data_IF_609258809047
#
_entry.id   IF_609258809047
#
_cell.length_a   1.000
_cell.length_b   1.000
_cell.length_c   1.000
_cell.angle_alpha   90.00
_cell.angle_beta   90.00
_cell.angle_gamma   90.00
#
_symmetry.space_group_name_H-M   'P 1'
#
loop_
_entity.id
_entity.type
_entity.pdbx_description
1 polymer ?
#
# COMPACT_ATOMS: atom_id res chain seq x y z
N UNK A 1 23.60 -13.45 -12.05
CA UNK A 1 22.66 -12.81 -12.84
C UNK A 1 21.58 -13.10 -12.00
N UNK A 2 20.83 -11.65 -11.56
CA UNK A 2 19.68 -11.23 -10.33
C UNK A 2 18.69 -11.50 -11.67
N UNK A 3 17.81 -12.34 -10.70
CA UNK A 3 16.00 -12.92 -11.23
C UNK A 3 15.01 -12.01 -10.39
N UNK A 4 14.65 -11.75 -11.33
CA UNK A 4 13.56 -10.80 -10.71
C UNK A 4 11.70 -11.33 -11.11
N UNK A 5 11.37 -11.89 -10.27
CA UNK A 5 9.85 -12.13 -10.38
C UNK A 5 8.96 -11.28 -9.98
N UNK A 6 7.91 -10.78 -10.83
CA UNK A 6 6.75 -10.06 -10.52
C UNK A 6 5.47 -10.85 -10.76
N UNK A 7 5.03 -10.83 -9.17
CA UNK A 7 4.00 -11.70 -9.25
C UNK A 7 2.21 -10.81 -9.18
N UNK A 8 1.08 -10.98 -9.99
CA UNK A 8 0.29 -9.88 -10.19
C UNK A 8 0.89 -8.96 -12.03
N UNK A 9 1.59 -9.62 -12.60
CA UNK A 9 2.50 -8.71 -13.75
C UNK A 9 1.21 -8.08 -14.87
N UNK A 10 0.02 -8.82 -14.75
CA UNK A 10 -1.01 -8.37 -15.59
C UNK A 10 -1.60 -6.70 -14.60
N UNK A 11 -0.73 -6.23 -14.00
CA UNK A 11 -0.90 -4.67 -13.50
C UNK A 11 0.11 -3.83 -14.32
N UNK A 12 -0.40 -4.02 -15.77
CA UNK A 12 0.85 -3.42 -16.86
C UNK A 12 1.52 -2.02 -16.71
N UNK A 13 0.53 -1.39 -16.14
CA UNK A 13 1.20 0.18 -15.58
C UNK A 13 2.48 0.12 -14.79
N UNK A 14 2.00 -0.75 -13.37
CA UNK A 14 3.18 -0.93 -12.48
C UNK A 14 4.42 -1.29 -12.65
N UNK A 15 3.94 -2.60 -13.08
CA UNK A 15 4.67 -3.76 -13.71
C UNK A 15 5.88 -2.93 -14.66
N UNK A 16 5.35 -1.92 -15.73
CA UNK A 16 6.17 -1.14 -16.57
C UNK A 16 7.21 -0.25 -15.75
N UNK A 17 6.74 0.39 -15.30
CA UNK A 17 7.43 1.26 -14.01
C UNK A 17 8.78 0.57 -13.54
N UNK A 18 7.93 -0.10 -12.42
CA UNK A 18 9.34 -0.96 -11.60
C UNK A 18 10.12 -2.13 -12.44
N UNK A 19 10.05 -2.79 -13.61
CA UNK A 19 10.65 -3.54 -14.21
C UNK A 19 11.35 -2.56 -15.46
N UNK A 20 10.83 -0.98 -15.61
CA UNK A 20 11.24 -0.72 -16.45
C UNK A 20 12.63 0.53 -15.81
N UNK A 21 12.18 1.01 -14.94
CA UNK A 21 13.17 0.92 -13.71
C UNK A 21 14.59 0.29 -13.38
N UNK A 22 14.19 -1.53 -13.82
CA UNK A 22 15.17 -2.11 -13.13
C UNK A 22 16.44 -2.02 -14.38
N UNK A 23 15.30 -1.89 -15.83
CA UNK A 23 16.17 -1.83 -16.84
C UNK A 23 17.09 -0.91 -17.47
N UNK A 24 16.55 0.40 -16.85
CA UNK A 24 17.32 1.35 -16.63
C UNK A 24 18.78 1.81 -15.23
N UNK A 25 18.75 0.54 -14.75
CA UNK A 25 19.40 -0.12 -13.44
C UNK A 25 20.79 -0.41 -13.33
N UNK A 26 21.95 -0.39 -13.95
CA UNK A 26 22.81 -0.70 -14.09
C UNK A 26 23.33 -2.60 -13.65
N UNK A 27 22.81 -2.04 -12.34
CA UNK A 27 23.38 -3.46 -11.43
C UNK A 27 22.11 -4.06 -11.65
N UNK A 28 21.20 -4.05 -12.56
CA UNK A 28 20.13 -4.81 -12.59
C UNK A 28 19.58 -5.12 -14.02
N UNK A 29 20.06 -4.25 -14.62
CA UNK A 29 20.35 -4.57 -16.52
C UNK A 29 20.17 -5.93 -17.29
N UNK A 30 20.57 -6.40 -16.55
CA UNK A 30 21.07 -8.04 -17.44
C UNK A 30 20.37 -9.18 -16.51
N UNK A 31 19.39 -8.89 -16.18
CA UNK A 31 18.09 -9.63 -15.09
C UNK A 31 17.44 -10.41 -15.72
N UNK A 32 17.19 -11.64 -15.30
CA UNK A 32 15.85 -12.12 -15.80
C UNK A 32 14.94 -12.30 -15.19
N UNK A 33 14.29 -11.50 -15.87
CA UNK A 33 12.47 -10.77 -15.29
C UNK A 33 11.88 -12.42 -15.78
N UNK A 34 10.71 -12.41 -14.74
CA UNK A 34 9.90 -13.37 -15.06
C UNK A 34 8.49 -12.67 -14.77
N UNK A 35 7.45 -12.38 -15.18
CA UNK A 35 5.98 -12.35 -15.17
C UNK A 35 5.27 -13.36 -14.76
N UNK A 36 4.59 -12.99 -13.95
CA UNK A 36 3.49 -14.31 -13.45
C UNK A 36 2.43 -13.40 -13.58
N UNK A 37 1.11 -14.13 -13.80
CA UNK A 37 -0.85 -13.78 -13.93
C UNK A 37 -1.58 -14.86 -14.17
N UNK A 38 -2.27 -14.59 -13.55
CA UNK A 38 -3.47 -15.76 -14.03
C UNK A 38 -4.16 -15.07 -15.40
N UNK A 39 -4.30 -13.69 -15.48
CA UNK A 39 -4.76 -13.62 -16.70
C UNK A 39 -4.26 -13.39 -18.21
N UNK A 40 -4.10 -13.77 -18.91
CA UNK A 40 -2.94 -14.24 -19.80
C UNK A 40 -3.35 -13.16 -20.99
N UNK A 41 -4.32 -12.57 -21.40
CA UNK A 41 -4.25 -11.02 -22.00
C UNK A 41 -3.47 -9.92 -21.77
N UNK A 42 -3.75 -9.41 -19.88
CA UNK A 42 -2.76 -8.86 -19.15
C UNK A 42 -1.36 -9.05 -18.92
N UNK A 43 -0.97 -10.38 -19.07
CA UNK A 43 0.44 -10.63 -18.85
C UNK A 43 0.95 -10.65 -20.26
N UNK A 44 0.43 -10.51 -21.45
CA UNK A 44 0.82 -10.42 -22.97
C UNK A 44 1.31 -9.11 -23.08
N UNK A 45 0.53 -8.43 -22.58
CA UNK A 45 0.16 -6.73 -22.58
C UNK A 45 1.81 -6.39 -22.33
N UNK A 46 1.58 -6.23 -20.84
CA UNK A 46 2.70 -6.65 -20.08
C UNK A 46 3.89 -7.14 -20.73
N UNK A 47 4.03 -8.23 -20.99
CA UNK A 47 5.55 -8.41 -22.01
C UNK A 47 5.72 -8.04 -23.35
N UNK A 48 4.32 -7.48 -23.71
CA UNK A 48 4.83 -6.27 -24.93
C UNK A 48 5.46 -4.98 -24.68
N UNK A 49 5.30 -4.41 -23.82
CA UNK A 49 5.61 -3.20 -23.70
C UNK A 49 6.80 -3.75 -23.43
N UNK A 50 7.07 -4.53 -21.92
CA UNK A 50 8.73 -4.63 -21.73
C UNK A 50 9.84 -5.29 -22.67
N UNK A 51 9.21 -6.09 -23.30
CA UNK A 51 10.24 -6.46 -24.80
C UNK A 51 11.01 -4.81 -25.60
N UNK A 52 9.57 -3.96 -25.87
CA UNK A 52 9.91 -2.59 -26.94
C UNK A 52 10.93 -1.83 -25.31
N UNK A 53 10.23 -1.70 -23.97
CA UNK A 53 11.45 -1.19 -23.12
C UNK A 53 12.77 -1.72 -22.98
N UNK A 54 12.82 -2.84 -23.24
CA UNK A 54 14.05 -3.63 -22.78
C UNK A 54 14.94 -3.73 -24.07
N UNK A 55 14.21 -3.18 -25.09
CA UNK A 55 14.97 -3.06 -26.41
C UNK A 55 15.64 -1.67 -26.99
N UNK A 56 14.94 -0.46 -26.32
CA UNK A 56 15.31 0.34 -26.86
C UNK A 56 16.00 0.87 -25.64
N UNK A 57 15.86 0.99 -24.63
CA UNK A 57 16.38 1.41 -23.18
C UNK A 57 17.67 0.60 -22.88
N UNK A 58 17.67 -0.77 -22.88
CA UNK A 58 18.59 -1.66 -22.38
C UNK A 58 19.27 -2.52 -23.60
N UNK A 59 19.16 -2.57 -25.07
CA UNK A 59 19.93 -2.65 -25.97
C UNK A 59 19.67 -4.54 -25.69
N UNK A 60 18.07 -4.82 -25.03
CA UNK A 60 17.80 -6.26 -25.44
C UNK A 60 18.64 -6.97 -23.83
N UNK A 61 19.27 -6.60 -23.17
CA UNK A 61 20.24 -7.27 -22.32
C UNK A 61 19.28 -8.28 -21.03
N UNK A 62 18.16 -7.48 -20.40
CA UNK A 62 17.24 -8.34 -19.64
C UNK A 62 16.16 -9.53 -20.62
N UNK A 63 16.69 -10.92 -20.05
CA UNK A 63 15.78 -11.96 -20.33
C UNK A 63 14.34 -12.09 -19.52
N UNK A 64 13.71 -11.94 -20.46
CA UNK A 64 11.77 -11.18 -20.29
C UNK A 64 11.34 -12.54 -20.36
N UNK A 65 10.88 -13.46 -19.48
CA UNK A 65 9.71 -14.80 -19.44
C UNK A 65 8.68 -14.75 -18.74
N UNK A 66 7.33 -14.71 -19.84
CA UNK A 66 6.11 -14.80 -19.25
C UNK A 66 5.42 -16.37 -18.02
N UNK A 67 4.69 -16.74 -17.21
CA UNK A 67 4.02 -17.81 -16.67
C UNK A 67 2.94 -17.10 -16.06
N UNK A 68 2.28 -18.01 -17.05
CA UNK A 68 0.24 -18.28 -17.03
C UNK A 68 -0.19 -19.19 -15.90
N UNK A 69 -0.80 -18.75 -14.98
CA UNK A 69 -1.52 -19.84 -14.52
C UNK A 69 -0.90 -20.18 -13.26
N UNK A 70 -1.45 -21.06 -12.06
CA UNK A 70 -1.16 -21.28 -10.88
C UNK A 70 -0.43 -22.44 -11.34
N UNK A 71 -0.42 -23.29 -11.88
CA UNK A 71 0.75 -24.19 -12.51
C UNK A 71 2.01 -24.04 -12.84
N UNK A 72 2.23 -23.00 -13.18
CA UNK A 72 3.50 -22.05 -13.82
C UNK A 72 4.19 -21.65 -12.77
N UNK A 73 3.46 -21.39 -11.37
CA UNK A 73 3.94 -19.95 -10.17
C UNK A 73 5.60 -20.45 -9.69
N UNK A 74 5.42 -21.92 -9.37
CA UNK A 74 6.51 -22.32 -8.84
C UNK A 74 7.63 -22.20 -9.89
N UNK A 75 7.90 -22.58 -10.93
CA UNK A 75 8.74 -22.29 -12.39
C UNK A 75 9.26 -20.38 -12.25
N UNK A 76 8.05 -19.83 -12.28
CA UNK A 76 8.07 -18.36 -12.17
C UNK A 76 9.19 -18.27 -10.58
N UNK A 77 9.16 -18.40 -9.72
CA UNK A 77 9.61 -18.42 -8.25
C UNK A 77 11.02 -19.00 -8.24
N UNK A 78 11.01 -20.22 -8.95
CA UNK A 78 12.40 -21.21 -9.08
C UNK A 78 13.81 -20.24 -8.85
N UNK A 79 14.52 -19.98 -7.64
CA UNK A 79 15.79 -19.22 -7.56
C UNK A 79 15.58 -17.88 -7.52
N UNK A 80 14.81 -17.15 -7.55
CA UNK A 80 14.41 -15.53 -7.65
C UNK A 80 15.06 -15.22 -6.79
N UNK A 81 15.42 -13.85 -6.86
CA UNK A 81 16.01 -13.33 -5.60
C UNK A 81 15.42 -12.22 -5.00
N UNK A 82 14.69 -11.61 -5.86
CA UNK A 82 13.33 -10.80 -5.61
C UNK A 82 11.93 -10.68 -6.00
N UNK A 83 10.96 -11.19 -5.00
CA UNK A 83 9.59 -11.20 -5.62
C UNK A 83 8.89 -10.09 -5.02
N UNK A 84 8.33 -9.16 -6.43
CA UNK A 84 7.56 -8.14 -6.61
C UNK A 84 6.13 -8.78 -6.25
N UNK A 85 5.26 -7.96 -5.72
CA UNK A 85 3.88 -8.30 -5.24
C UNK A 85 2.89 -7.42 -5.80
N UNK A 86 2.35 -7.66 -6.52
CA UNK A 86 1.58 -6.42 -7.27
C UNK A 86 -0.40 -7.08 -7.03
N UNK A 87 -0.72 -7.84 -6.77
CA UNK A 87 -1.95 -8.44 -7.06
C UNK A 87 -3.43 -7.66 -6.43
N UNK A 88 -4.39 -8.18 -6.97
CA UNK A 88 -5.65 -7.87 -6.54
C UNK A 88 -6.58 -8.83 -6.67
N UNK A 89 -6.89 -9.88 -5.42
CA UNK A 89 -7.64 -10.77 -5.65
C UNK A 89 -9.28 -10.38 -5.33
N UNK A 90 -10.06 -11.14 -6.53
CA UNK A 90 -11.21 -10.19 -6.14
C UNK A 90 -11.16 -9.42 -7.47
N UNK A 91 -10.83 -8.39 -7.94
CA UNK A 91 -10.85 -7.44 -8.75
C UNK A 91 -11.75 -5.87 -8.62
N UNK A 92 -11.76 -4.83 -9.11
CA UNK A 92 -13.04 -4.35 -9.13
C UNK A 92 -14.56 -5.02 -8.61
N UNK A 93 -14.84 -5.90 -9.96
CA UNK A 93 -15.68 -6.72 -10.20
C UNK A 93 -15.88 -8.19 -10.11
N UNK A 94 -15.86 -9.15 -9.12
CA UNK A 94 -17.38 -8.15 -8.04
C UNK A 94 -16.63 -7.68 -6.50
N UNK A 95 -15.58 -7.81 -6.35
CA UNK A 95 -15.23 -7.88 -4.77
C UNK A 95 -15.15 -6.54 -4.18
N UNK A 96 -14.34 -5.53 -5.11
CA UNK A 96 -14.34 -3.70 -4.39
C UNK A 96 -16.05 -3.69 -4.56
N UNK A 97 -16.53 -3.95 -5.58
CA UNK A 97 -18.48 -3.52 -6.09
C UNK A 97 -18.70 -3.72 -3.98
N UNK A 98 -18.58 -5.23 -3.79
CA UNK A 98 -19.32 -5.94 -2.88
C UNK A 98 -18.80 -4.71 -1.28
N UNK A 99 -17.40 -4.71 -1.71
CA UNK A 99 -16.78 -3.91 -0.27
C UNK A 99 -17.72 -2.43 -0.32
N UNK A 100 -18.18 -1.84 -1.10
CA UNK A 100 -19.01 -0.26 -1.39
C UNK A 100 -20.14 -1.23 -1.23
N UNK A 101 -21.06 -1.85 -1.80
CA UNK A 101 -22.51 -1.68 -1.72
C UNK A 101 -23.02 -2.10 -0.96
N UNK A 102 -22.70 -3.24 -0.15
CA UNK A 102 -23.21 -3.90 1.26
C UNK A 102 -23.21 -2.71 2.58
N UNK A 103 -22.37 -2.50 2.44
CA UNK A 103 -21.80 -1.58 3.30
C UNK A 103 -23.11 -0.02 3.60
N UNK A 104 -22.86 0.43 2.24
CA UNK A 104 -24.18 1.11 2.48
C UNK A 104 -25.49 1.25 2.76
N UNK A 105 -26.10 -0.21 2.21
CA UNK A 105 -27.34 -0.63 2.51
C UNK A 105 -27.42 -0.26 4.42
N UNK A 106 -25.84 -0.46 5.38
CA UNK A 106 -26.15 -0.45 6.54
C UNK A 106 -25.91 1.24 6.84
N UNK A 107 -25.37 2.04 5.79
CA UNK A 107 -25.54 3.40 5.64
C UNK A 107 -23.89 3.95 6.30
N UNK A 108 -22.98 2.94 5.84
CA UNK A 108 -21.36 3.08 6.05
C UNK A 108 -21.28 3.94 4.72
N UNK A 109 -20.65 4.66 4.55
CA UNK A 109 -20.08 5.57 3.94
C UNK A 109 -18.49 5.55 3.58
N UNK A 110 -18.28 5.45 2.46
CA UNK A 110 -16.38 5.11 2.64
C UNK A 110 -16.20 6.04 1.28
N UNK A 111 -15.13 6.25 1.34
CA UNK A 111 -14.30 6.66 0.04
C UNK A 111 -13.15 5.67 -1.09
N UNK A 112 -12.54 4.65 -0.19
CA UNK A 112 -11.52 4.31 -0.83
C UNK A 112 -11.75 2.49 -0.20
N UNK A 113 -12.24 2.83 0.98
CA UNK A 113 -11.98 1.29 1.51
C UNK A 113 -11.16 -0.08 1.07
N UNK A 114 -9.81 0.23 0.73
CA UNK A 114 -8.89 -0.80 0.69
C UNK A 114 -7.80 -1.35 1.55
N UNK A 115 -7.56 -0.35 2.03
CA UNK A 115 -6.51 -1.03 3.27
C UNK A 115 -6.86 -0.97 5.03
N UNK A 116 -8.00 0.28 5.25
CA UNK A 116 -8.94 0.25 6.55
C UNK A 116 -10.31 -0.12 6.29
N UNK A 117 -10.52 -0.18 7.52
CA UNK A 117 -12.44 0.06 7.30
C UNK A 117 -12.81 -1.70 6.84
N UNK A 118 -13.90 -1.84 7.38
CA UNK A 118 -14.61 -2.95 6.42
C UNK A 118 -14.41 -3.91 5.40
N UNK A 119 -14.15 -2.96 4.19
CA UNK A 119 -13.74 -2.96 2.81
C UNK A 119 -12.57 -3.43 2.98
N UNK A 120 -11.67 -2.89 3.91
CA UNK A 120 -10.12 -3.28 4.22
C UNK A 120 -9.41 -4.88 4.67
N UNK A 121 -10.33 -5.25 5.84
CA UNK A 121 -11.14 -6.04 6.87
C UNK A 121 -11.12 -7.90 5.61
N UNK A 122 -12.02 -6.94 4.60
CA UNK A 122 -13.07 -8.46 3.65
C UNK A 122 -12.04 -8.43 2.58
N UNK A 123 -11.17 -7.28 2.33
CA UNK A 123 -9.86 -7.34 1.12
C UNK A 123 -8.81 -8.09 1.60
N UNK A 124 -8.54 -7.88 2.95
CA UNK A 124 -7.64 -8.92 3.60
C UNK A 124 -7.72 -10.59 3.50
N UNK A 125 -8.77 -10.74 4.27
CA UNK A 125 -9.71 -12.06 4.30
C UNK A 125 -9.21 -12.96 3.16
N UNK A 126 -9.55 -12.27 2.07
CA UNK A 126 -9.70 -12.62 0.17
C UNK A 126 -8.33 -13.17 0.18
N UNK A 127 -7.23 -12.01 0.64
CA UNK A 127 -5.75 -12.00 0.02
C UNK A 127 -4.66 -12.82 0.77
N UNK A 128 -4.80 -13.30 1.88
CA UNK A 128 -4.05 -14.05 2.80
C UNK A 128 -3.85 -15.14 2.23
N UNK A 129 -5.26 -16.31 1.64
CA UNK A 129 -4.89 -17.52 1.11
C UNK A 129 -4.38 -17.79 -0.05
N UNK A 130 -4.53 -16.77 -0.87
CA UNK A 130 -2.90 -16.71 -2.06
C UNK A 130 -1.79 -16.38 -1.41
N UNK A 131 -1.59 -15.15 -0.48
CA UNK A 131 -0.30 -14.79 -0.08
C UNK A 131 0.33 -16.27 0.80
N UNK A 132 -0.46 -17.09 1.55
CA UNK A 132 -0.12 -18.26 1.93
C UNK A 132 0.58 -18.88 1.30
N UNK A 133 -0.01 -19.56 0.17
CA UNK A 133 -0.04 -20.29 -0.84
C UNK A 133 1.48 -19.81 -1.76
N UNK A 134 1.49 -18.48 -1.78
CA UNK A 134 2.90 -17.77 -2.42
C UNK A 134 4.24 -17.71 -1.37
N UNK A 135 3.74 -17.62 -0.07
CA UNK A 135 5.20 -18.30 0.90
C UNK A 135 5.19 -19.31 0.96
N UNK A 136 4.52 -20.58 0.63
CA UNK A 136 4.76 -21.81 0.77
C UNK A 136 5.81 -22.30 -0.51
N UNK A 137 5.51 -21.82 -2.01
CA UNK A 137 6.32 -21.76 -2.84
C UNK A 137 7.81 -21.28 -2.58
N UNK A 138 7.74 -19.88 -2.41
CA UNK A 138 9.07 -19.35 -1.61
C UNK A 138 9.85 -19.57 -1.22
N UNK A 139 9.04 -20.34 0.01
CA UNK A 139 9.79 -21.05 1.26
C UNK A 139 10.56 -22.80 0.33
N UNK A 140 9.53 -22.88 -0.63
CA UNK A 140 10.23 -24.51 -1.55
C UNK A 140 11.22 -24.18 -2.43
N UNK A 141 11.39 -22.94 -3.22
CA UNK A 141 11.75 -22.96 -4.42
C UNK A 141 13.05 -21.63 -4.55
N UNK A 142 12.71 -20.86 -3.75
CA UNK A 142 13.16 -19.45 -3.73
C UNK A 142 13.74 -18.66 -1.97
N UNK A 143 14.02 -19.47 -1.04
CA UNK A 143 13.74 -19.47 0.42
C UNK A 143 14.95 -18.24 0.46
N UNK A 144 15.70 -17.68 0.11
CA UNK A 144 16.97 -16.75 0.10
C UNK A 144 15.79 -15.29 -0.31
N UNK A 145 14.68 -15.31 -0.96
CA UNK A 145 14.20 -14.12 -2.01
C UNK A 145 13.69 -13.12 -0.56
N UNK A 146 14.04 -11.77 -1.59
CA UNK A 146 12.96 -10.99 -0.75
C UNK A 146 11.83 -10.65 -1.60
N UNK A 147 11.09 -10.15 -0.62
CA UNK A 147 9.44 -10.31 -0.95
C UNK A 147 9.14 -8.89 -0.72
N UNK A 148 8.91 -8.70 -1.61
CA UNK A 148 8.65 -6.24 -2.01
C UNK A 148 7.05 -7.05 -2.17
N UNK A 149 6.43 -6.11 -0.93
CA UNK A 149 5.19 -6.22 -1.12
C UNK A 149 4.38 -4.69 -1.30
N UNK A 150 3.72 -4.83 -2.34
CA UNK A 150 2.69 -3.64 -2.65
C UNK A 150 1.34 -3.73 -2.49
N UNK A 151 0.99 -4.85 -2.59
CA UNK A 151 -0.50 -5.35 -2.27
C UNK A 151 -1.35 -4.79 -1.01
N UNK A 152 -2.57 -3.59 -1.08
CA UNK A 152 -3.00 -3.04 0.09
C UNK A 152 -4.17 -4.25 0.75
N UNK A 153 -4.22 -4.64 1.98
CA UNK A 153 -3.81 -3.46 3.04
C UNK A 153 -2.55 -3.77 3.55
N UNK A 154 -2.04 -2.94 3.19
CA UNK A 154 -0.16 -2.98 3.49
C UNK A 154 -0.22 -4.11 5.23
N UNK A 155 -0.02 -3.02 5.91
CA UNK A 155 0.35 -3.70 7.37
C UNK A 155 -0.55 -4.95 7.31
N UNK A 156 -1.67 -5.64 7.50
CA UNK A 156 -2.17 -6.58 7.34
C UNK A 156 -1.77 -7.96 6.78
N UNK A 157 -0.90 -7.61 5.38
CA UNK A 157 -0.90 -8.47 4.30
C UNK A 157 0.43 -8.86 4.76
N UNK A 158 1.42 -7.42 5.11
CA UNK A 158 2.87 -7.48 5.31
C UNK A 158 2.93 -8.26 6.91
N UNK A 159 2.06 -7.47 7.44
CA UNK A 159 2.21 -8.61 9.06
C UNK A 159 2.17 -9.63 8.86
N UNK A 160 1.32 -10.46 8.30
CA UNK A 160 0.76 -11.71 7.89
C UNK A 160 2.03 -12.64 7.69
N UNK A 161 2.62 -12.11 6.55
CA UNK A 161 3.67 -12.61 5.60
C UNK A 161 4.76 -12.78 7.06
N UNK A 162 5.18 -11.40 7.92
CA UNK A 162 6.50 -11.47 8.63
C UNK A 162 5.97 -12.50 9.75
N UNK A 163 5.08 -12.20 10.31
CA UNK A 163 4.65 -13.26 11.64
C UNK A 163 4.48 -14.48 11.41
N UNK A 164 3.91 -15.25 9.99
CA UNK A 164 3.07 -16.45 10.32
C UNK A 164 4.14 -17.31 9.23
N UNK A 165 5.21 -16.55 8.28
CA UNK A 165 5.93 -16.83 7.23
C UNK A 165 7.53 -16.92 7.80
N UNK A 166 8.70 -17.65 7.00
CA UNK A 166 10.19 -17.40 6.93
C UNK A 166 10.23 -16.48 5.98
N UNK A 167 9.51 -16.10 5.13
CA UNK A 167 9.73 -15.45 3.85
C UNK A 167 10.22 -13.75 4.34
N UNK A 168 11.33 -13.03 3.99
CA UNK A 168 11.80 -11.89 4.02
C UNK A 168 10.88 -11.27 3.49
N UNK A 169 10.53 -10.16 3.70
CA UNK A 169 9.25 -9.37 3.40
C UNK A 169 9.00 -8.29 4.22
N UNK A 170 9.48 -7.01 2.78
CA UNK A 170 9.00 -5.80 3.53
C UNK A 170 7.43 -5.20 2.63
N UNK A 171 7.16 -4.34 3.22
CA UNK A 171 5.98 -3.69 2.67
C UNK A 171 6.34 -2.26 2.00
N UNK A 172 5.56 -1.79 1.28
CA UNK A 172 6.36 -0.86 0.12
C UNK A 172 5.46 -0.06 -0.27
N UNK A 173 5.04 1.43 0.13
CA UNK A 173 4.07 2.63 -0.12
C UNK A 173 4.58 3.69 -0.34
N UNK A 174 4.15 4.00 -1.68
CA UNK A 174 4.54 5.31 -2.39
C UNK A 174 3.81 6.33 -0.93
N UNK A 175 2.86 6.64 -0.23
CA UNK A 175 2.33 7.49 0.61
C UNK A 175 3.48 8.11 1.28
N UNK A 176 4.33 6.75 2.03
CA UNK A 176 5.67 7.88 2.69
C UNK A 176 6.63 8.33 2.13
N UNK A 177 6.74 8.31 0.42
CA UNK A 177 7.90 8.66 -0.08
C UNK A 177 8.19 10.13 -0.66
N UNK A 178 6.23 10.21 -0.88
CA UNK A 178 5.85 11.71 -1.41
C UNK A 178 5.32 12.41 -0.60
N UNK A 179 5.43 12.15 0.83
CA UNK A 179 4.72 12.96 2.01
C UNK A 179 4.97 14.71 2.27
N UNK A 180 6.26 14.55 2.27
CA UNK A 180 6.88 15.98 2.94
C UNK A 180 7.01 16.88 1.27
N UNK A 181 7.53 16.33 0.02
CA UNK A 181 7.32 16.75 -0.88
C UNK A 181 5.95 16.93 -1.18
N UNK A 182 4.79 16.75 -1.43
CA UNK A 182 3.87 17.21 -1.56
C UNK A 182 3.26 17.86 -0.83
N UNK A 183 3.73 17.83 0.24
CA UNK A 183 3.10 19.13 1.57
C UNK A 183 3.58 20.36 1.32
N UNK A 184 5.07 20.72 1.36
CA UNK A 184 5.80 21.45 0.80
C UNK A 184 5.36 22.25 -0.26
N UNK A 185 5.34 21.24 -1.27
CA UNK A 185 4.23 21.65 -2.78
C UNK A 185 3.31 22.25 -2.94
N UNK A 186 2.53 21.78 -2.17
CA UNK A 186 0.63 21.83 -2.13
C UNK A 186 0.93 23.76 -1.21
N UNK A 187 2.15 23.91 0.05
CA UNK A 187 2.10 25.08 1.13
C UNK A 187 2.74 26.37 0.44
N UNK A 188 3.57 26.22 -1.04
CA UNK A 188 4.27 26.73 -1.89
C UNK A 188 5.31 26.98 -0.57
N UNK A 189 5.93 25.92 -0.48
CA UNK A 189 7.76 25.85 0.46
C UNK A 189 8.61 24.77 -1.07
N UNK A 190 8.58 25.20 -1.90
CA UNK A 190 9.15 24.61 -2.80
C UNK A 190 11.16 24.92 -2.40
N UNK A 191 10.85 26.22 -1.52
CA UNK A 191 12.25 26.67 -1.53
C UNK A 191 13.13 25.72 -0.21
N UNK A 192 12.19 25.18 0.19
CA UNK A 192 12.37 24.50 1.31
C UNK A 192 13.09 22.53 1.08
N UNK A 193 12.66 22.34 0.06
CA UNK A 193 12.97 20.95 -0.52
C UNK A 193 14.06 20.33 -0.51
N UNK A 194 15.13 21.24 -1.23
CA UNK A 194 16.98 20.92 -1.22
C UNK A 194 17.19 20.57 -0.05
N UNK A 195 18.34 19.31 0.33
CA UNK A 195 18.54 19.68 1.46
C UNK A 195 17.90 19.20 3.00
N UNK A 196 16.50 19.20 2.94
CA UNK A 196 15.26 19.10 3.66
C UNK A 196 15.74 17.63 4.70
N UNK A 197 15.32 17.44 5.96
CA UNK A 197 15.65 16.78 6.57
C UNK A 197 14.02 15.87 7.44
N UNK A 198 13.78 14.81 7.23
CA UNK A 198 12.26 14.43 7.78
C UNK A 198 12.47 12.63 8.66
N UNK A 199 11.27 13.39 9.73
CA UNK A 199 11.60 11.49 10.49
C UNK A 199 9.72 11.48 9.89
N UNK A 200 8.88 10.22 9.31
CA UNK A 200 8.32 10.25 9.37
C UNK A 200 7.39 8.43 9.94
N UNK A 201 7.16 8.27 10.75
CA UNK A 201 6.56 6.51 11.79
C UNK A 201 5.09 6.38 11.96
N UNK A 202 4.64 5.45 12.12
CA UNK A 202 3.06 4.80 12.27
C UNK A 202 3.08 3.90 11.84
N UNK A 203 1.71 3.81 11.23
CA UNK A 203 1.42 2.62 10.54
C UNK A 203 1.16 2.77 9.30
N UNK A 204 1.81 2.01 8.58
CA UNK A 204 0.91 2.43 6.84
C UNK A 204 -0.55 2.91 6.84
N UNK A 205 -0.46 4.21 5.61
CA UNK A 205 -1.07 5.11 5.61
C UNK A 205 -2.10 6.16 6.83
N UNK A 206 -1.60 6.02 8.14
CA UNK A 206 -1.56 6.65 9.36
C UNK A 206 0.56 6.77 9.54
N UNK A 207 0.99 6.98 9.21
CA UNK A 207 2.53 7.21 9.22
C UNK A 207 2.26 9.21 9.66
N UNK A 208 2.89 9.08 10.78
CA UNK A 208 2.92 10.92 10.74
C UNK A 208 4.16 11.48 10.53
N UNK A 209 4.45 12.30 10.30
CA UNK A 209 5.39 13.41 10.01
C UNK A 209 5.84 13.99 10.96
N UNK A 210 6.70 13.54 11.75
CA UNK A 210 7.21 13.84 13.19
C UNK A 210 7.93 15.23 13.11
N UNK A 211 8.83 14.84 12.38
CA UNK A 211 10.44 16.30 11.96
C UNK A 211 10.35 16.28 10.67
N UNK A 212 10.20 17.77 10.23
CA UNK A 212 10.61 18.40 9.39
C UNK A 212 11.66 19.67 9.44
N UNK A 213 12.62 19.66 8.88
CA UNK A 213 13.31 20.49 9.05
C UNK A 213 14.19 20.84 7.69
N UNK A 214 14.59 22.14 7.46
CA UNK A 214 15.19 23.02 6.09
C UNK A 214 16.59 22.32 6.54
N UNK A 215 17.57 22.69 5.17
CA UNK A 215 19.16 22.09 5.23
C UNK A 215 19.37 22.99 6.42
N UNK A 216 19.26 23.92 6.50
CA UNK A 216 19.98 24.45 7.73
C UNK A 216 19.62 24.33 9.13
N UNK A 217 18.99 22.86 9.25
CA UNK A 217 18.42 22.70 10.56
C UNK A 217 17.05 23.22 11.52
N UNK A 218 16.60 24.36 10.87
CA UNK A 218 15.54 25.13 11.48
C UNK A 218 14.03 24.22 11.14
N UNK A 219 13.27 24.33 12.18
CA UNK A 219 11.89 23.25 12.20
C UNK A 219 10.83 23.82 11.27
N UNK A 220 10.74 23.36 10.38
CA UNK A 220 9.69 24.17 9.48
C UNK A 220 7.74 24.09 9.55
N UNK A 221 7.46 22.95 10.69
CA UNK A 221 6.05 23.19 11.42
C UNK A 221 5.47 24.59 11.48
N UNK A 222 6.33 25.37 12.20
CA UNK A 222 5.44 26.65 12.25
C UNK A 222 4.95 27.27 11.21
N UNK A 223 5.50 27.09 10.30
CA UNK A 223 5.38 28.22 8.94
C UNK A 223 4.21 26.90 8.43
N UNK A 224 4.34 25.38 8.17
CA UNK A 224 3.34 24.64 7.90
C UNK A 224 2.18 25.00 8.59
N UNK A 225 2.24 24.72 9.83
CA UNK A 225 0.42 24.87 10.24
C UNK A 225 -0.02 26.57 10.35
N UNK A 226 0.82 27.14 9.84
CA UNK A 226 0.40 28.50 9.86
C UNK A 226 -0.52 28.78 8.32
N UNK A 227 -0.04 28.11 7.16
CA UNK A 227 0.03 28.52 5.95
C UNK A 227 -1.11 27.03 6.05
N UNK A 228 -1.13 25.73 6.38
CA UNK A 228 -2.13 24.71 6.17
C UNK A 228 -3.38 25.40 6.49
N UNK A 229 -3.39 26.37 8.02
CA UNK A 229 -4.43 26.49 8.49
C UNK A 229 -5.46 27.63 7.61
N UNK A 230 -4.45 28.70 7.06
CA UNK A 230 -4.94 29.75 6.30
C UNK A 230 -5.41 29.05 4.96
N UNK A 231 -4.76 27.93 4.60
CA UNK A 231 -5.47 27.53 3.22
C UNK A 231 -7.05 27.12 3.58
N UNK A 232 -6.63 25.90 4.78
CA UNK A 232 -8.16 25.16 4.92
C UNK A 232 -9.32 26.40 5.04
N UNK A 233 -8.73 27.63 5.80
CA UNK A 233 -9.88 28.41 5.86
C UNK A 233 -10.31 29.29 4.47
N UNK A 234 -9.13 29.20 3.86
CA UNK A 234 -9.76 30.19 2.55
C UNK A 234 -10.09 29.42 1.25
N UNK A 235 -9.77 27.91 0.87
CA UNK A 235 -9.84 27.22 0.02
C UNK A 235 -10.33 25.96 0.27
N UNK A 236 -11.34 25.53 -0.69
CA UNK A 236 -11.82 24.39 -0.49
C UNK A 236 -10.45 23.11 -1.88
N UNK A 237 -9.99 22.01 -1.35
CA UNK A 237 -8.40 21.84 -1.77
C UNK A 237 -8.80 19.90 -1.59
N UNK A 238 -8.35 19.23 -1.89
CA UNK A 238 -7.93 17.82 -1.81
C UNK A 238 -7.83 17.41 -0.55
N UNK A 239 -6.70 18.18 0.19
CA UNK A 239 -6.21 17.91 1.34
C UNK A 239 -6.75 18.14 2.70
N UNK A 240 -7.97 18.54 2.88
CA UNK A 240 -8.44 19.21 3.89
C UNK A 240 -8.62 19.01 5.44
N UNK A 241 -8.73 17.62 5.15
CA UNK A 241 -8.46 16.40 6.15
C UNK A 241 -7.36 16.28 6.76
N UNK A 242 -6.01 16.17 6.45
CA UNK A 242 -4.66 16.19 6.95
C UNK A 242 -4.47 17.29 6.83
N UNK A 243 -4.74 18.69 6.39
CA UNK A 243 -4.56 19.87 7.26
C UNK A 243 -5.52 20.03 8.67
N UNK A 244 -6.24 19.72 8.73
CA UNK A 244 -7.11 19.47 10.08
C UNK A 244 -6.22 18.91 11.16
N UNK A 245 -5.95 17.93 10.65
CA UNK A 245 -4.73 17.03 11.63
C UNK A 245 -4.23 18.17 12.14
N UNK A 246 -2.85 18.48 11.03
CA UNK A 246 -2.26 19.52 11.22
C UNK A 246 -3.10 20.37 12.60
N UNK A 247 -3.48 21.29 12.21
CA UNK A 247 -4.17 22.01 13.04
C UNK A 247 -4.50 21.58 14.61
N UNK A 248 -4.97 20.36 14.58
CA UNK A 248 -5.45 19.50 15.61
C UNK A 248 -4.91 18.91 16.49
N UNK A 249 -4.08 18.03 16.04
CA UNK A 249 -3.40 16.92 16.49
C UNK A 249 -2.15 17.64 16.05
N UNK A 250 -1.73 19.04 15.53
CA UNK A 250 -0.23 19.50 15.00
C UNK A 250 1.00 18.42 14.22
N UNK A 251 0.33 17.47 13.77
CA UNK A 251 1.34 16.46 12.91
C UNK A 251 0.21 16.04 11.71
N UNK A 252 1.23 16.19 10.76
CA UNK A 252 0.40 15.58 9.22
C UNK A 252 0.92 14.25 9.24
N UNK A 253 -0.28 13.56 8.39
CA UNK A 253 -0.83 12.38 8.05
C UNK A 253 0.04 11.86 6.75
N UNK A 254 0.83 10.12 6.49
CA UNK A 254 0.63 10.00 5.49
C UNK A 254 -0.43 9.39 4.23
N UNK A 255 -0.38 9.26 3.26
CA UNK A 255 -1.74 9.14 2.91
C UNK A 255 -2.18 10.53 1.99
N UNK A 256 -3.84 10.33 1.27
CA UNK A 256 -4.37 10.96 1.31
C UNK A 256 -5.33 11.54 2.16
N UNK A 257 -6.30 12.99 2.05
CA UNK A 257 -7.15 13.55 3.03
C UNK A 257 -8.38 12.45 2.60
N UNK A 258 -8.89 11.67 1.61
CA UNK A 258 -9.89 10.82 1.38
C UNK A 258 -9.33 9.58 2.08
N UNK A 259 -8.16 8.95 1.77
CA UNK A 259 -8.06 7.73 3.10
C UNK A 259 -8.47 7.73 4.28
N UNK A 260 -7.58 8.98 5.02
CA UNK A 260 -7.64 9.49 6.36
C UNK A 260 -9.16 10.33 7.02
N UNK A 261 -9.68 10.56 6.00
CA UNK A 261 -11.36 10.47 6.34
C UNK A 261 -12.32 9.24 6.65
N UNK A 262 -11.88 8.29 6.06
CA UNK A 262 -12.74 6.92 6.52
C UNK A 262 -11.64 6.53 7.83
N UNK A 263 -10.84 6.65 8.02
CA UNK A 263 -9.76 5.63 8.99
C UNK A 263 -9.87 5.93 10.70
N UNK A 264 -10.92 7.49 10.81
CA UNK A 264 -11.27 7.41 11.78
C UNK A 264 -12.66 8.42 12.05
N UNK A 265 -13.19 8.32 13.25
CA UNK A 265 -14.61 8.65 13.46
C UNK A 265 -14.83 10.37 13.44
N UNK A 266 -13.96 11.20 12.59
CA UNK A 266 -14.20 12.61 12.89
C UNK A 266 -14.83 13.02 11.86
N UNK A 267 -14.84 12.49 10.68
CA UNK A 267 -15.18 13.47 9.21
C UNK A 267 -16.53 12.84 8.44
N UNK A 268 -16.87 11.70 8.50
CA UNK A 268 -17.72 10.88 7.62
C UNK A 268 -18.82 10.22 8.73
N UNK A 269 -19.55 11.35 9.30
CA UNK A 269 -20.62 11.11 9.96
C UNK A 269 -21.98 11.47 9.65
N UNK A 270 -22.79 10.23 9.99
CA UNK A 270 -24.41 10.28 10.00
C UNK A 270 -24.91 11.46 10.21
N UNK A 271 -24.90 12.02 11.15
CA UNK A 271 -25.35 12.77 12.35
C UNK A 271 -24.73 14.77 12.11
N UNK A 272 -23.77 14.28 11.40
CA UNK A 272 -23.29 15.52 10.70
C UNK A 272 -22.82 15.42 9.21
N UNK A 273 -23.82 15.52 8.31
CA UNK A 273 -23.76 14.85 6.78
C UNK A 273 -22.91 16.33 5.93
N UNK A 274 -22.80 17.66 6.81
CA UNK A 274 -22.20 18.75 6.39
C UNK A 274 -20.72 18.63 6.16
N UNK A 275 -20.56 17.70 6.96
CA UNK A 275 -18.71 17.58 6.73
C UNK A 275 -18.32 16.97 5.67
N UNK A 276 -19.11 16.34 5.10
CA UNK A 276 -18.44 15.84 3.68
C UNK A 276 -18.33 16.39 2.68
N UNK A 277 -19.21 17.91 2.87
CA UNK A 277 -18.66 19.50 1.68
C UNK A 277 -17.86 20.01 2.31
N UNK A 278 -18.00 20.30 3.72
CA UNK A 278 -17.04 20.74 4.66
C UNK A 278 -15.43 20.47 4.21
N UNK A 279 -15.52 19.25 4.31
CA UNK A 279 -14.00 18.58 4.23
C UNK A 279 -13.56 18.39 2.72
N UNK A 280 -14.80 18.42 1.75
CA UNK A 280 -14.55 18.25 0.29
C UNK A 280 -13.98 16.36 -0.02
N UNK A 281 -14.89 15.56 0.77
CA UNK A 281 -14.74 14.49 1.01
C UNK A 281 -15.11 13.66 -0.29
N UNK A 282 -14.88 13.25 -1.72
CA UNK A 282 -15.19 12.65 -2.00
C UNK A 282 -15.49 10.78 -2.29
N UNK A 283 -16.84 11.03 -1.88
CA UNK A 283 -17.08 9.46 -1.13
C UNK A 283 -17.29 8.39 -2.37
N UNK A 284 -17.03 6.97 -2.49
CA UNK A 284 -17.48 6.60 -3.52
C UNK A 284 -16.03 6.28 -4.27
N UNK A 285 -15.10 7.19 -4.17
CA UNK A 285 -14.16 7.50 -5.33
C UNK A 285 -12.92 6.30 -5.56
N UNK A 286 -12.29 5.44 -5.21
CA UNK A 286 -12.36 4.27 -5.43
C UNK A 286 -12.47 3.23 -6.72
N UNK A 287 -14.14 3.04 -6.46
CA UNK A 287 -15.18 2.53 -7.40
C UNK A 287 -15.10 3.66 -8.83
N UNK A 288 -14.98 4.94 -8.75
CA UNK A 288 -14.98 5.73 -9.76
C UNK A 288 -13.41 5.83 -10.51
N UNK A 289 -12.44 5.61 -9.54
CA UNK A 289 -11.15 5.67 -9.89
C UNK A 289 -10.88 4.07 -10.44
N UNK A 290 -11.39 3.10 -10.20
CA UNK A 290 -11.38 1.73 -11.01
C UNK A 290 -11.99 1.87 -12.33
N UNK A 291 -13.10 2.38 -12.31
CA UNK A 291 -13.86 2.50 -13.53
C UNK A 291 -12.89 3.59 -14.60
N UNK A 292 -12.75 4.80 -14.31
CA UNK A 292 -11.50 5.23 -14.68
C UNK A 292 -10.44 4.86 -16.05
N UNK A 293 -10.01 4.09 -14.76
CA UNK A 293 -8.37 3.66 -14.76
C UNK A 293 -8.68 2.47 -16.36
N UNK A 294 -9.61 1.80 -16.00
CA UNK A 294 -10.15 0.31 -16.96
C UNK A 294 -10.24 1.37 -18.01
N UNK A 295 -10.80 2.04 -18.60
CA UNK A 295 -11.58 3.41 -19.81
C UNK A 295 -10.36 4.01 -20.48
N UNK A 296 -9.41 4.29 -19.28
CA UNK A 296 -8.34 5.14 -20.08
C UNK A 296 -7.33 4.58 -20.47
N UNK A 297 -7.10 2.73 -19.92
CA UNK A 297 -6.61 1.78 -20.09
C UNK A 297 -6.85 1.35 -21.32
N UNK A 298 -8.02 1.40 -21.95
CA UNK A 298 -8.35 0.58 -23.16
C UNK A 298 -8.16 1.42 -24.41
N UNK A 299 -8.14 2.93 -24.04
CA UNK A 299 -7.68 4.40 -25.04
C UNK A 299 -6.15 4.13 -25.21
N UNK A 300 -5.71 3.85 -24.63
CA UNK A 300 -4.03 3.88 -24.45
C UNK A 300 -3.56 2.77 -24.93
N UNK A 301 -4.29 1.77 -24.79
CA UNK A 301 -3.85 0.09 -24.81
C UNK A 301 -3.14 -0.18 -25.98
N UNK A 302 -3.84 -0.10 -27.17
CA UNK A 302 -3.13 -0.03 -28.97
C UNK A 302 -1.83 0.89 -28.96
N UNK A 303 -2.20 2.41 -28.70
CA UNK A 303 -0.76 3.37 -28.83
C UNK A 303 0.30 2.46 -28.26
N UNK A 304 -0.12 2.24 -27.27
CA UNK A 304 1.21 1.85 -26.52
C UNK A 304 1.76 0.15 -26.64
N UNK A 305 0.71 -0.42 -27.20
CA UNK A 305 1.02 -1.78 -27.42
C UNK A 305 1.73 -2.16 -29.05
N UNK A 306 1.56 -1.01 -30.07
CA UNK A 306 2.13 -0.82 -31.15
C UNK A 306 3.37 0.38 -31.34
N UNK A 307 3.45 0.94 -30.51
CA UNK A 307 4.56 2.01 -30.73
C UNK A 307 5.82 0.86 -30.34
N UNK A 308 7.01 1.01 -31.52
CA UNK A 308 8.22 0.49 -31.45
C UNK A 308 9.27 1.59 -30.99
N UNK A 309 8.93 2.36 -30.55
CA UNK A 309 9.82 3.22 -30.06
C UNK A 309 9.35 3.97 -28.33
N UNK A 310 8.50 3.05 -27.59
CA UNK A 310 8.60 2.62 -26.60
C UNK A 310 9.23 2.88 -25.44
N UNK A 311 9.25 3.87 -24.65
CA UNK A 311 10.94 4.12 -23.90
C UNK A 311 10.46 4.22 -22.43
N UNK A 312 11.31 4.35 -21.56
CA UNK A 312 11.15 4.09 -20.40
C UNK A 312 12.49 5.53 -19.64
N UNK A 313 12.20 6.31 -18.66
CA UNK A 313 12.92 6.89 -17.78
C UNK A 313 12.92 6.12 -16.45
N UNK A 314 14.08 5.87 -15.64
CA UNK A 314 13.95 5.55 -14.21
C UNK A 314 13.14 6.65 -13.47
N UNK A 315 12.21 5.98 -12.20
CA UNK A 315 11.16 6.67 -11.80
C UNK A 315 11.46 6.64 -10.39
N UNK A 316 10.94 7.23 -9.82
CA UNK A 316 11.16 6.95 -8.24
C UNK A 316 10.43 5.81 -7.54
N UNK A 317 10.07 4.75 -8.11
CA UNK A 317 9.65 3.50 -7.21
C UNK A 317 10.53 2.92 -6.58
N UNK A 318 10.34 2.52 -5.23
CA UNK A 318 11.11 1.91 -4.74
C UNK A 318 11.71 0.51 -4.85
N UNK A 319 11.34 0.10 -5.68
CA UNK A 319 11.74 -1.39 -5.51
C UNK A 319 13.10 -1.48 -6.47
N UNK A 320 13.24 -0.70 -7.70
CA UNK A 320 14.75 -0.65 -8.35
C UNK A 320 15.75 -0.13 -7.50
N UNK A 321 15.67 0.67 -6.52
CA UNK A 321 16.69 1.37 -5.43
C UNK A 321 16.81 0.11 -3.83
N UNK A 322 16.01 -0.57 -3.81
CA UNK A 322 16.18 -1.19 -3.18
C UNK A 322 16.66 -2.77 -3.61
N UNK A 323 16.51 -2.93 -4.69
CA UNK A 323 17.16 -4.63 -5.16
C UNK A 323 18.57 -3.40 -5.94
N UNK A 324 18.84 -2.50 -6.19
CA UNK A 324 20.01 -2.03 -6.65
C UNK A 324 21.02 -2.09 -4.71
N UNK A 325 20.22 -0.96 -4.07
CA UNK A 325 21.08 -1.47 -2.49
C UNK A 325 21.14 -2.99 -2.30
N UNK A 326 20.70 -4.05 -2.53
CA UNK A 326 20.83 -5.12 -1.40
C UNK A 326 22.16 -5.44 -2.37
N UNK A 327 21.76 -5.11 -4.25
CA UNK A 327 22.95 -5.91 -4.64
C UNK A 327 24.43 -5.54 -4.92
N UNK A 328 24.54 -4.02 -4.97
CA UNK A 328 25.68 -3.05 -4.83
C UNK A 328 26.02 -2.97 -3.32
N UNK A 329 25.40 -3.41 -2.37
CA UNK A 329 26.01 -3.05 -0.99
C UNK A 329 26.16 -1.43 -0.67
N UNK A 330 25.52 -0.93 -1.85
CA UNK A 330 25.28 0.65 -1.44
C UNK A 330 24.13 1.38 -1.42
N UNK A 331 24.22 1.46 0.67
CA UNK A 331 23.16 2.27 1.26
C UNK A 331 22.02 2.98 0.49
N UNK A 332 20.77 2.48 1.33
CA UNK A 332 19.46 3.61 0.33
C UNK A 332 18.30 3.32 1.87
N UNK A 333 18.02 4.90 1.96
CA UNK A 333 17.13 5.08 2.78
C UNK A 333 15.42 4.42 2.14
N UNK A 334 15.02 4.37 2.73
CA UNK A 334 13.55 4.48 2.02
C UNK A 334 12.44 4.06 3.64
N UNK A 335 11.31 4.41 3.94
CA UNK A 335 9.73 3.99 4.21
C UNK A 335 9.67 2.59 4.64
N UNK A 336 9.85 1.84 5.60
CA UNK A 336 9.44 0.33 5.07
C UNK A 336 8.26 -0.11 6.12
N UNK A 337 7.43 -1.04 5.97
CA UNK A 337 6.71 -1.35 6.47
C UNK A 337 6.94 -2.85 7.16
N UNK A 338 6.98 -3.21 8.54
CA UNK A 338 7.89 -3.76 9.13
C UNK A 338 7.48 -4.44 10.71
N UNK A 339 7.29 -5.47 11.15
CA UNK A 339 6.88 -6.03 12.59
C UNK A 339 7.78 -5.24 13.32
N UNK A 340 7.03 -4.38 14.46
CA UNK A 340 7.50 -3.76 15.48
C UNK A 340 8.36 -4.61 16.85
N UNK A 341 9.17 -5.36 15.96
CA UNK A 341 10.22 -6.30 17.06
C UNK A 341 11.22 -5.56 17.50
N UNK A 342 11.09 -5.67 18.86
CA UNK A 342 12.07 -5.18 19.53
C UNK A 342 11.89 -3.74 19.91
N UNK A 343 10.68 -2.65 19.46
CA UNK A 343 9.97 -1.94 20.28
C UNK A 343 10.33 -0.83 19.52
N UNK A 344 10.72 -0.83 17.78
CA UNK A 344 11.02 0.30 16.60
C UNK A 344 10.72 1.72 17.04
N UNK A 345 8.54 1.48 17.62
CA UNK A 345 7.75 2.27 18.38
C UNK A 345 7.49 1.85 19.58
N UNK A 346 7.88 2.72 20.57
CA UNK A 346 7.97 1.94 22.02
C UNK A 346 7.02 2.05 22.34
N UNK A 347 5.51 2.69 22.03
CA UNK A 347 4.31 2.93 22.71
C UNK A 347 3.12 2.29 21.42
N UNK A 348 3.65 1.35 20.59
CA UNK A 348 2.67 0.56 19.73
C UNK A 348 3.08 -1.05 19.85
N UNK A 349 2.14 -1.98 19.92
CA UNK A 349 2.04 -3.06 19.94
C UNK A 349 3.39 -3.75 19.18
N UNK A 350 4.17 -4.95 20.10
CA UNK A 350 5.66 -5.20 19.19
C UNK A 350 4.78 -6.05 18.11
N UNK A 351 3.27 -6.83 17.74
CA UNK A 351 2.81 -7.55 16.58
C UNK A 351 2.26 -6.81 15.86
N UNK A 352 2.64 -5.48 15.83
CA UNK A 352 2.15 -4.26 14.78
C UNK A 352 2.93 -4.40 13.45
N UNK A 353 2.06 -4.22 12.17
CA UNK A 353 3.38 -4.03 11.04
C UNK A 353 3.16 -1.94 11.22
N UNK A 354 4.55 -1.76 11.61
CA UNK A 354 4.83 -0.25 11.66
C UNK A 354 5.26 0.14 10.51
N UNK A 355 5.12 1.66 9.87
CA UNK A 355 6.15 2.19 9.02
C UNK A 355 7.00 2.84 9.25
N UNK A 356 8.37 2.36 9.37
CA UNK A 356 9.12 3.41 9.88
C UNK A 356 10.12 3.68 9.01
N UNK A 357 11.52 4.61 9.33
CA UNK A 357 13.04 4.85 8.09
C UNK A 357 13.18 3.42 8.24
N UNK A 358 13.62 2.51 7.09
CA UNK A 358 14.59 1.27 7.08
C UNK A 358 15.70 2.07 5.86
N UNK A 359 17.13 1.42 6.70
CA UNK A 359 18.49 1.68 5.77
C UNK A 359 18.51 0.27 4.86
N UNK A 360 18.49 0.17 3.56
CA UNK A 360 18.60 -0.93 2.55
C UNK A 360 20.46 -1.04 2.63
N UNK A 361 20.81 -2.00 2.47
CA UNK A 361 22.15 -2.37 2.19
C UNK A 361 22.05 -3.80 1.68
N UNK A 362 23.52 -4.19 1.23
CA UNK A 362 23.88 -5.69 1.33
C UNK A 362 23.13 -7.18 2.22
N UNK A 363 23.29 -6.53 3.21
CA UNK A 363 22.56 -7.05 4.48
C UNK A 363 20.94 -7.38 4.21
N UNK A 364 20.78 -6.33 3.50
CA UNK A 364 18.94 -6.65 3.30
C UNK A 364 18.20 -5.33 4.03
N UNK A 365 17.35 -5.47 4.39
CA UNK A 365 16.39 -4.51 5.02
C UNK A 365 16.97 -4.22 6.50
N UNK A 366 16.60 -3.22 6.90
CA UNK A 366 17.35 -2.80 8.36
C UNK A 366 16.62 -1.34 9.14
N UNK A 367 15.52 -1.95 9.43
CA UNK A 367 14.34 -0.57 10.52
C UNK A 367 14.82 -0.07 11.46
N UNK A 368 15.52 1.24 11.48
CA UNK A 368 15.67 2.00 12.29
C UNK A 368 14.76 2.18 13.38
N UNK A 369 14.84 2.15 14.69
CA UNK A 369 14.54 2.71 15.94
C UNK A 369 13.73 4.05 15.93
N UNK A 370 12.86 4.26 15.92
CA UNK A 370 12.11 5.81 16.25
C UNK A 370 11.88 6.40 17.80
N UNK A 371 11.70 5.22 18.45
CA UNK A 371 11.24 5.58 19.59
C UNK A 371 9.39 5.78 19.90
N UNK A 372 9.42 6.65 20.82
CA UNK A 372 7.96 7.04 21.12
C UNK A 372 7.29 7.98 20.22
N UNK A 373 6.35 7.85 19.82
CA UNK A 373 5.31 8.31 19.52
C UNK A 373 4.40 9.68 20.60
N UNK A 374 4.49 10.67 20.54
CA UNK A 374 3.41 11.26 20.69
C UNK A 374 2.11 10.65 21.12
N UNK A 375 1.81 11.01 22.31
CA UNK A 375 0.69 9.66 23.31
C UNK A 375 -0.72 10.00 22.59
N UNK A 376 -1.50 10.81 21.98
CA UNK A 376 -2.75 11.31 21.44
C UNK A 376 -2.40 10.58 19.68
N UNK A 377 -1.04 10.29 18.91
CA UNK A 377 -0.99 9.57 17.83
C UNK A 377 -0.60 8.03 17.60
N UNK A 378 -0.22 7.76 19.13
CA UNK A 378 0.08 6.58 19.19
C UNK A 378 -1.49 5.70 19.48
N UNK A 379 -2.12 6.61 20.52
CA UNK A 379 -3.66 6.02 20.29
C UNK A 379 -4.34 5.72 19.38
N UNK A 380 -4.29 7.10 18.18
CA UNK A 380 -4.93 6.75 17.10
C UNK A 380 -4.12 5.55 16.34
N UNK A 381 -3.17 5.43 15.95
CA UNK A 381 -2.63 4.16 15.69
C UNK A 381 -3.40 2.74 16.07
N UNK A 382 -3.19 3.01 17.21
CA UNK A 382 -3.72 1.93 18.05
C UNK A 382 -5.09 1.26 17.78
N UNK A 383 -5.77 2.64 17.49
CA UNK A 383 -7.47 1.92 16.85
C UNK A 383 -7.32 1.33 15.68
N UNK A 384 -6.31 1.97 14.66
CA UNK A 384 -6.68 0.87 13.80
C UNK A 384 -5.73 -0.29 13.49
N UNK A 385 -4.78 -0.59 14.76
CA UNK A 385 -3.92 -1.94 14.82
C UNK A 385 -4.58 -2.86 15.36
N UNK A 386 -5.54 -2.55 15.91
CA UNK A 386 -6.47 -3.33 17.04
C UNK A 386 -7.18 -4.03 15.60
N UNK A 387 -7.90 -3.65 14.67
CA UNK A 387 -8.60 -4.07 13.56
C UNK A 387 -7.36 -5.17 12.87
N UNK A 388 -6.27 -4.77 12.69
CA UNK A 388 -5.09 -5.09 11.51
C UNK A 388 -5.06 -6.71 12.19
N UNK A 389 -4.76 -6.48 13.59
CA UNK A 389 -4.43 -7.75 14.61
C UNK A 389 -5.37 -8.74 14.44
N UNK A 390 -6.83 -8.12 14.85
CA UNK A 390 -8.14 -9.01 14.60
C UNK A 390 -8.30 -9.66 13.76
N UNK A 391 -8.28 -8.89 12.76
CA UNK A 391 -8.46 -9.08 10.72
C UNK A 391 -7.27 -10.07 10.52
N UNK A 392 -6.28 -10.51 11.02
CA UNK A 392 -4.92 -11.36 10.90
C UNK A 392 -5.52 -12.69 11.70
N UNK A 393 -5.65 -12.40 12.92
CA UNK A 393 -5.98 -13.51 13.80
C UNK A 393 -7.42 -14.53 12.99
N UNK A 394 -8.00 -13.86 12.67
CA UNK A 394 -9.38 -14.36 11.38
C UNK A 394 -8.95 -15.44 10.43
N UNK A 395 -8.20 -14.28 10.35
CA UNK A 395 -7.84 -15.41 8.62
C UNK A 395 -6.84 -16.05 9.46
N UNK A 396 -5.68 -16.14 9.90
CA UNK A 396 -5.13 -17.77 10.67
C UNK A 396 -6.01 -18.48 11.36
N UNK A 397 -6.87 -18.24 12.50
CA UNK A 397 -7.82 -19.14 13.38
C UNK A 397 -8.89 -19.50 12.16
N UNK A 398 -9.40 -19.15 11.13
CA UNK A 398 -10.87 -19.68 10.49
C UNK A 398 -12.33 -19.60 11.31
N UNK A 399 -11.73 -18.18 12.21
CA UNK A 399 -13.05 -18.09 13.49
C UNK A 399 -13.67 -16.89 12.86
N UNK A 400 -15.13 -17.04 12.66
CA UNK A 400 -16.06 -16.09 12.48
C UNK A 400 -16.24 -15.10 13.28
N UNK A 401 -16.56 -14.93 14.55
CA UNK A 401 -16.26 -14.04 15.37
C UNK A 401 -15.58 -13.49 15.40
N UNK A 402 -13.90 -13.64 14.99
CA UNK A 402 -12.88 -12.82 14.59
C UNK A 402 -13.09 -11.88 13.90
N UNK A 403 -13.95 -12.07 12.86
CA UNK A 403 -14.37 -10.64 11.51
C UNK A 403 -15.64 -9.75 12.22
N UNK A 404 -16.38 -10.55 12.86
CA UNK A 404 -17.46 -9.50 14.09
C UNK A 404 -16.17 -8.47 14.81
N UNK A 405 -15.72 -9.31 15.65
CA UNK A 405 -14.70 -8.16 16.19
C UNK A 405 -13.66 -7.15 15.80
N UNK A 406 -12.91 -7.40 14.44
CA UNK A 406 -12.45 -6.65 13.30
C UNK A 406 -13.18 -5.53 13.49
N UNK A 407 -14.44 -6.02 12.91
CA UNK A 407 -15.52 -5.21 12.26
C UNK A 407 -16.01 -3.82 13.46
N UNK A 408 -16.31 -4.23 15.06
CA UNK A 408 -16.88 -3.82 16.11
C UNK A 408 -15.27 -3.02 16.23
N UNK A 409 -14.15 -3.17 16.02
CA UNK A 409 -12.58 -2.44 16.54
C UNK A 409 -12.83 -1.33 15.49
N UNK A 410 -13.03 -1.70 14.41
CA UNK A 410 -12.94 -0.63 13.39
C UNK A 410 -13.76 0.50 13.86
N UNK A 411 -12.76 1.79 13.85
CA UNK A 411 -13.01 3.39 13.99
C UNK A 411 -14.56 3.87 13.64
N UNK A 412 -14.71 3.82 12.34
CA UNK A 412 -15.26 4.47 11.61
C UNK A 412 -16.76 3.43 11.59
N UNK A 413 -16.69 1.93 11.11
CA UNK A 413 -18.04 1.34 11.55
C UNK A 413 -18.77 1.53 12.98
N UNK A 414 -17.62 1.18 13.76
CA UNK A 414 -18.15 1.47 15.12
C UNK A 414 -18.91 2.96 15.61
N UNK A 415 -18.65 3.94 15.18
CA UNK A 415 -18.92 5.38 15.22
C UNK A 415 -20.77 5.08 15.19
N UNK A 416 -20.87 4.16 13.66
CA UNK A 416 -21.66 4.49 12.65
C UNK A 416 -22.98 3.55 13.11
N UNK A 417 -22.73 2.32 13.29
CA UNK A 417 -24.05 0.76 13.26
C UNK A 417 -23.94 0.28 14.94
N UNK A 418 -25.14 0.18 15.29
CA UNK A 418 -25.27 -1.20 16.20
C UNK A 418 -24.47 -2.30 16.18
N UNK A 419 -24.31 -2.88 17.26
CA UNK A 419 -23.57 -4.14 17.28
C UNK A 419 -24.09 -5.35 16.08
N UNK A 420 -25.92 -5.73 16.53
CA UNK A 420 -26.55 -5.82 15.55
C UNK A 420 -26.47 -5.83 13.91
N UNK A 421 -26.23 -4.49 13.65
CA UNK A 421 -26.27 -4.01 12.39
C UNK A 421 -24.69 -4.45 11.75
N UNK A 422 -23.29 -4.48 12.49
CA UNK A 422 -22.34 -4.93 12.57
C UNK A 422 -22.47 -6.52 11.77
N UNK A 423 -23.12 -7.24 12.85
CA UNK A 423 -22.92 -8.88 12.80
C UNK A 423 -23.51 -9.05 11.52
N UNK A 424 -25.05 -8.33 11.28
CA UNK A 424 -25.47 -8.80 9.88
C UNK A 424 -24.89 -8.19 8.61
N UNK A 425 -24.03 -6.89 8.69
CA UNK A 425 -23.46 -6.32 7.71
C UNK A 425 -22.38 -7.68 7.41
N UNK A 426 -21.61 -7.92 8.29
CA UNK A 426 -20.36 -8.78 7.77
C UNK A 426 -20.95 -10.45 7.17
N UNK A 427 -22.00 -11.12 8.27
CA UNK A 427 -22.49 -11.93 7.68
C UNK A 427 -23.44 -11.44 5.98
N UNK A 428 -23.98 -10.66 5.84
CA UNK A 428 -24.04 -10.67 4.30
C UNK A 428 -22.34 -10.48 3.48
N UNK A 429 -21.79 -9.47 4.09
CA UNK A 429 -20.08 -9.41 3.31
C UNK A 429 -19.99 -11.45 3.24
N UNK A 430 -19.94 -11.71 4.08
CA UNK A 430 -19.03 -13.11 3.84
C UNK A 430 -19.59 -14.29 2.73
N UNK A 431 -21.00 -14.12 2.56
CA UNK A 431 -22.14 -14.71 1.75
C UNK A 431 -22.01 -14.02 0.36
N UNK A 432 -21.69 -12.79 0.18
CA UNK A 432 -21.61 -12.12 -0.99
C UNK A 432 -20.53 -12.43 -1.14
N UNK A 433 -19.06 -12.44 -1.02
CA UNK A 433 -17.75 -12.71 -1.43
C UNK A 433 -18.00 -14.16 -2.15
N UNK A 434 -18.41 -15.01 -0.98
CA UNK A 434 -18.57 -16.53 -1.55
C UNK A 434 -17.47 -17.56 -1.62
N UNK A 435 -16.92 -17.68 -3.15
CA UNK A 435 -15.84 -18.50 -3.17
C UNK A 435 -14.66 -17.47 -3.25
N UNK A 436 -14.76 -16.23 -2.64
CA UNK A 436 -13.26 -15.78 -2.55
C UNK A 436 -13.27 -15.71 -1.23
N UNK A 437 -13.50 -15.79 -0.22
CA UNK A 437 -13.37 -15.82 1.24
C UNK A 437 -13.07 -17.47 1.35
N UNK A 438 -12.14 -17.63 2.18
CA UNK A 438 -12.01 -19.05 3.14
C UNK A 438 -13.37 -19.70 3.89
N UNK A 439 -13.97 -20.82 4.02
CA UNK A 439 -14.57 -21.15 4.50
C UNK A 439 -14.91 -20.43 6.28
N UNK A 440 -15.10 -19.93 7.08
CA UNK A 440 -14.89 -19.41 8.63
C UNK A 440 -16.05 -20.41 9.31
N UNK A 441 -15.77 -20.98 10.50
CA UNK A 441 -16.26 -21.60 11.36
C UNK A 441 -16.82 -20.88 12.12
#
# INVERSE_FOLDING_TARGET
MVKITFMGAGSTVFARNVLGDSMCTDALRESEICLYDIAGDRLKESQTMLEAINKNVNNGRAKIKTYLGVENRKEALRSADFVIDAIQVGGYDPCTIIDFEIPKKYGIKQTIADTLGIGGIMRTLRTIPILEQFAQDIEEVCPNAWFLNYTNPMAMLSGYMQRYTSVKTIGLCHSVQVCSEGLLKDLGMEDKLEGRRELIAGINHMGWLLEIKDKEGNDLYPEIRRRAKEKNKNEKHNDMTRYEYIDKLGYYCTESSEHNAEYNPFFIKSKYPELIERFNIPLDEYPRRCVRQVDDWKKQRDGLMNDPTLSHKRTHEYASYIMEAIVTNTPYKIGGNVINRGGLIENLSYDACVEVPCMVDGMGVNPCKVGRLPVHLAAMNMTNINVQLTTIEAAVTKKREHIYHAAMLDPHTAAELSIDDIVSMVDELIEAHGVWLPKYK
#
